data_IF_081134065823
#
_entry.id   IF_081134065823
#
_cell.length_a   1.000
_cell.length_b   1.000
_cell.length_c   1.000
_cell.angle_alpha   90.00
_cell.angle_beta   90.00
_cell.angle_gamma   90.00
#
_symmetry.space_group_name_H-M   'P 1'
#
loop_
_entity.id
_entity.type
_entity.pdbx_description
1 polymer ?
#
# COMPACT_ATOMS: atom_id res chain seq x y z
N UNK A 1 -20.08 -14.76 -14.79
CA UNK A 1 -19.19 -13.50 -13.55
C UNK A 1 -18.00 -13.35 -13.29
N UNK A 2 -17.16 -12.84 -13.69
CA UNK A 2 -15.74 -12.66 -13.43
C UNK A 2 -15.90 -12.64 -11.78
N UNK A 3 -15.89 -13.51 -10.95
CA UNK A 3 -15.52 -13.93 -9.56
C UNK A 3 -13.77 -13.00 -9.22
N UNK A 4 -13.82 -11.76 -8.63
CA UNK A 4 -12.61 -11.14 -8.64
C UNK A 4 -12.06 -11.68 -7.38
N UNK A 5 -12.84 -11.70 -6.61
CA UNK A 5 -12.22 -13.21 -5.08
C UNK A 5 -11.60 -13.78 -5.76
N UNK A 6 -11.18 -14.76 -6.67
CA UNK A 6 -10.15 -15.70 -6.88
C UNK A 6 -9.03 -15.08 -7.68
N UNK A 7 -8.89 -13.65 -7.74
CA UNK A 7 -7.93 -12.86 -7.88
C UNK A 7 -6.38 -12.31 -6.69
N UNK A 8 -7.56 -12.81 -5.48
CA UNK A 8 -7.02 -12.04 -4.70
C UNK A 8 -5.83 -13.04 -3.69
N UNK A 9 -4.30 -12.49 -3.74
CA UNK A 9 -3.38 -13.51 -3.13
C UNK A 9 -3.60 -13.88 -1.56
N UNK A 10 -3.22 -14.65 -1.50
CA UNK A 10 -3.26 -15.35 0.11
C UNK A 10 -3.00 -14.72 1.08
N UNK A 11 -1.89 -13.63 0.67
CA UNK A 11 -1.42 -13.04 1.72
C UNK A 11 -2.03 -11.38 1.81
N UNK A 12 -2.74 -11.10 1.19
CA UNK A 12 -4.17 -10.14 1.29
C UNK A 12 -4.22 -9.54 2.25
N UNK A 13 -4.90 -11.17 3.49
CA UNK A 13 -5.66 -11.22 4.47
C UNK A 13 -4.54 -11.38 5.12
N UNK A 14 -3.61 -10.89 5.27
CA UNK A 14 -2.99 -11.26 6.20
C UNK A 14 -2.70 -10.11 7.03
N UNK A 15 -3.25 -8.34 6.39
CA UNK A 15 -3.39 -7.26 6.57
C UNK A 15 -4.32 -7.47 8.49
N UNK A 16 -5.54 -8.32 8.22
CA UNK A 16 -6.03 -8.24 9.71
C UNK A 16 -5.79 -8.81 10.60
N UNK A 17 -4.85 -10.09 10.22
CA UNK A 17 -3.72 -10.41 11.16
C UNK A 17 -2.31 -9.66 11.56
N UNK A 18 -1.80 -8.78 10.90
CA UNK A 18 -1.01 -8.15 11.23
C UNK A 18 -1.13 -7.19 12.38
N UNK A 19 0.39 -7.31 13.10
CA UNK A 19 0.39 -6.30 14.80
C UNK A 19 -0.14 -4.79 13.79
N UNK A 20 0.35 -4.57 12.71
CA UNK A 20 0.76 -3.24 12.62
C UNK A 20 -0.47 -2.79 11.47
N UNK A 21 -1.79 -3.68 11.76
CA UNK A 21 -2.64 -3.65 10.88
C UNK A 21 -3.38 -2.40 10.47
N UNK A 22 -3.28 -1.29 11.59
CA UNK A 22 -3.75 0.07 11.72
C UNK A 22 -2.79 1.09 11.01
N UNK A 23 -1.80 0.62 11.02
CA UNK A 23 -0.44 1.46 10.27
C UNK A 23 -0.90 0.91 9.09
N UNK A 24 -0.82 0.06 8.35
CA UNK A 24 -1.43 0.04 7.07
C UNK A 24 -2.96 0.35 6.46
N UNK A 25 -3.70 0.50 7.40
CA UNK A 25 -5.04 0.82 7.37
C UNK A 25 -4.66 2.31 6.75
N UNK A 26 -4.34 3.03 7.60
CA UNK A 26 -3.80 4.71 7.26
C UNK A 26 -3.49 4.95 6.40
N UNK A 27 -2.00 4.33 6.15
CA UNK A 27 -1.39 4.06 4.55
C UNK A 27 -2.37 4.05 3.63
N UNK A 28 -3.13 3.07 3.90
CA UNK A 28 -3.93 2.41 2.32
C UNK A 28 -5.29 3.58 2.26
N UNK A 29 -6.27 4.56 3.12
CA UNK A 29 -6.33 5.48 3.61
C UNK A 29 -5.98 6.60 2.41
N UNK A 30 -4.60 7.16 3.20
CA UNK A 30 -3.68 7.83 3.02
C UNK A 30 -3.76 8.03 1.07
N UNK A 31 -3.10 7.08 0.70
CA UNK A 31 -3.12 6.69 -0.51
C UNK A 31 -3.79 6.97 -1.54
N UNK A 32 -5.26 6.24 -0.91
CA UNK A 32 -5.90 6.36 -1.94
C UNK A 32 -7.21 8.08 -1.96
N UNK A 33 -6.42 9.07 -0.99
CA UNK A 33 -6.56 10.20 -0.81
C UNK A 33 -5.33 10.89 -2.19
N UNK A 34 -4.58 10.51 -1.63
CA UNK A 34 -3.84 10.80 -3.24
C UNK A 34 -4.23 10.27 -4.61
N UNK A 35 -4.06 9.23 -4.28
CA UNK A 35 -4.89 8.40 -5.62
C UNK A 35 -5.82 9.16 -6.46
N UNK A 36 -7.02 9.57 -5.75
CA UNK A 36 -8.44 10.54 -6.15
C UNK A 36 -7.66 11.82 -6.62
N UNK A 37 -7.24 12.40 -5.91
CA UNK A 37 -6.57 13.58 -5.83
C UNK A 37 -5.75 14.02 -6.71
N UNK A 38 -4.93 12.86 -7.40
CA UNK A 38 -4.54 12.63 -8.66
C UNK A 38 -5.12 12.22 -9.70
N UNK A 39 -6.33 12.37 -9.48
CA UNK A 39 -7.18 11.64 -11.06
C UNK A 39 -6.33 10.19 -11.53
N UNK A 40 -6.38 9.08 -10.57
CA UNK A 40 -5.64 7.64 -10.86
C UNK A 40 -4.61 7.99 -10.82
N UNK A 41 -3.51 8.63 -11.47
CA UNK A 41 -2.00 9.04 -11.52
C UNK A 41 -1.59 9.14 -10.34
N UNK A 42 -0.87 7.81 -9.78
CA UNK A 42 0.04 7.86 -8.60
C UNK A 42 1.02 7.83 -8.68
N UNK A 43 2.44 8.56 -8.77
CA UNK A 43 3.70 7.65 -9.08
C UNK A 43 3.89 6.71 -7.75
N UNK A 44 4.96 6.32 -8.01
CA UNK A 44 5.60 5.73 -6.60
C UNK A 44 6.50 6.44 -5.58
N UNK A 45 6.79 7.89 -6.09
CA UNK A 45 8.06 8.76 -5.40
C UNK A 45 7.25 9.74 -4.72
N UNK A 46 5.66 10.28 -5.48
CA UNK A 46 4.32 10.72 -4.92
C UNK A 46 3.44 10.22 -3.45
N UNK A 47 3.69 8.56 -3.39
CA UNK A 47 3.25 8.07 -2.49
C UNK A 47 4.00 8.10 -1.65
N UNK A 48 5.28 7.35 -1.91
CA UNK A 48 6.30 7.23 -0.60
C UNK A 48 6.13 8.47 -0.04
N UNK A 49 6.92 9.66 -0.35
CA UNK A 49 6.50 11.25 0.13
C UNK A 49 5.42 11.52 0.78
N UNK A 50 4.24 11.22 0.69
CA UNK A 50 3.02 10.91 0.77
C UNK A 50 2.78 10.12 2.65
N UNK A 51 3.15 8.99 2.23
CA UNK A 51 3.61 8.35 3.38
C UNK A 51 4.71 8.56 4.25
N UNK A 52 5.46 9.18 3.83
CA UNK A 52 6.58 10.00 4.94
C UNK A 52 5.85 10.70 5.69
N UNK A 53 5.66 12.23 4.92
CA UNK A 53 4.80 12.79 5.53
C UNK A 53 4.07 12.65 6.59
N UNK A 54 2.87 11.48 6.11
CA UNK A 54 2.18 11.19 7.44
C UNK A 54 2.62 10.54 8.05
N UNK A 55 3.43 9.98 8.12
CA UNK A 55 3.70 8.95 9.22
C UNK A 55 4.92 9.74 10.16
N UNK A 56 5.52 10.87 9.35
CA UNK A 56 6.51 12.03 10.52
C UNK A 56 5.51 12.61 11.15
N UNK A 57 4.21 13.08 10.83
CA UNK A 57 3.33 13.55 11.80
C UNK A 57 3.09 12.58 12.71
N UNK A 58 2.48 11.76 12.77
CA UNK A 58 1.61 10.48 13.97
C UNK A 58 2.77 10.04 14.20
N UNK A 59 4.34 10.18 14.49
CA UNK A 59 5.23 9.50 15.04
C UNK A 59 4.98 7.82 15.34
N UNK A 60 5.09 7.04 14.03
CA UNK A 60 4.74 6.27 13.77
C UNK A 60 5.82 5.13 13.90
N UNK A 61 5.20 3.84 15.24
CA UNK A 61 6.62 2.92 15.53
C UNK A 61 5.70 1.54 14.52
N UNK A 62 6.35 0.77 14.36
CA UNK A 62 6.18 -0.69 13.45
C UNK A 62 6.74 -1.56 13.99
N UNK A 63 5.92 -2.54 14.23
CA UNK A 63 6.60 -3.80 15.40
C UNK A 63 6.62 -5.01 14.19
N UNK A 64 7.56 -5.61 14.24
CA UNK A 64 8.14 -6.98 13.38
C UNK A 64 6.81 -7.68 13.16
N UNK A 65 6.42 -7.83 12.03
CA UNK A 65 5.60 -8.92 11.17
C UNK A 65 6.01 -10.06 10.50
N UNK A 66 5.49 -11.21 10.69
CA UNK A 66 5.67 -12.37 10.15
C UNK A 66 6.12 -12.25 8.33
N UNK A 67 5.35 -11.20 8.10
CA UNK A 67 5.16 -11.08 6.39
C UNK A 67 6.39 -10.24 5.77
N UNK A 68 7.24 -9.58 6.80
CA UNK A 68 7.77 -8.83 6.29
C UNK A 68 8.95 -9.27 6.51
N UNK A 69 9.95 -9.27 5.32
CA UNK A 69 11.45 -9.37 4.50
C UNK A 69 12.48 -8.96 5.79
N UNK A 70 13.64 -9.70 5.44
CA UNK A 70 14.44 -9.04 7.24
C UNK A 70 15.19 -7.58 6.40
N UNK A 71 15.25 -7.71 5.40
CA UNK A 71 15.58 -6.70 4.06
C UNK A 71 14.36 -5.19 4.25
N UNK A 72 14.01 -5.44 4.11
CA UNK A 72 12.58 -4.14 4.98
C UNK A 72 12.98 -3.76 5.98
N UNK A 73 13.48 -4.39 6.74
CA UNK A 73 13.55 -3.59 8.42
C UNK A 73 14.51 -2.61 8.30
N UNK A 74 15.60 -2.76 7.43
CA UNK A 74 16.32 -1.61 6.99
C UNK A 74 16.08 -0.13 5.98
N UNK A 75 14.95 -0.56 5.48
CA UNK A 75 13.78 0.61 4.38
C UNK A 75 13.58 2.05 5.56
N UNK A 76 13.53 3.12 4.82
CA UNK A 76 12.73 4.03 5.44
C UNK A 76 11.16 3.02 5.83
N UNK A 77 10.71 3.64 6.94
CA UNK A 77 8.97 3.46 7.43
C UNK A 77 8.09 3.35 5.73
N UNK A 78 8.44 4.12 5.25
CA UNK A 78 6.88 4.83 3.73
C UNK A 78 7.37 3.95 3.06
N UNK A 79 8.72 3.49 2.86
CA UNK A 79 9.12 2.53 1.48
C UNK A 79 8.98 0.79 2.46
N UNK A 80 9.09 0.56 3.52
CA UNK A 80 8.52 -0.87 4.26
C UNK A 80 7.05 -1.10 3.97
N UNK A 81 6.39 0.11 4.43
CA UNK A 81 4.68 0.06 4.24
C UNK A 81 4.36 -0.07 3.14
N UNK A 82 4.92 0.57 2.16
CA UNK A 82 4.51 0.55 0.88
C UNK A 82 5.00 -0.63 0.17
N UNK A 83 5.87 -1.08 0.08
CA UNK A 83 6.74 -2.36 -0.44
C UNK A 83 6.01 -3.95 0.24
N UNK A 84 5.17 -3.55 1.70
CA UNK A 84 4.56 -5.07 2.15
C UNK A 84 2.99 -4.81 1.40
N UNK A 85 2.50 -3.39 1.48
CA UNK A 85 1.23 -3.47 0.66
C UNK A 85 1.23 -4.00 -1.02
N UNK A 86 2.10 -3.28 -1.47
CA UNK A 86 2.54 -3.93 -2.90
C UNK A 86 2.85 -5.57 -2.92
N UNK A 87 3.13 -6.27 -1.88
CA UNK A 87 3.88 -7.34 -1.99
C UNK A 87 2.04 -8.55 -1.48
N UNK A 88 1.61 -7.76 -0.66
CA UNK A 88 0.84 -8.22 -0.31
C UNK A 88 -1.01 -8.40 -0.91
N UNK A 89 -0.84 -7.38 -2.20
CA UNK A 89 -1.67 -7.46 -2.87
C UNK A 89 -2.95 -6.07 -2.88
N UNK A 90 -2.74 -5.74 -1.66
CA UNK A 90 -3.14 -4.26 -1.35
C UNK A 90 -2.95 -3.33 -2.49
N UNK A 91 -1.87 -2.74 -3.29
CA UNK A 91 -1.80 -2.51 -4.33
C UNK A 91 -0.96 -2.81 -5.30
N UNK A 92 -0.85 -2.59 -6.36
CA UNK A 92 -0.55 -3.04 -7.39
C UNK A 92 0.94 -1.57 -8.27
N UNK A 93 1.68 -2.50 -8.60
CA UNK A 93 2.63 -1.95 -9.60
C UNK A 93 2.07 -1.37 -11.10
N UNK A 94 2.11 -0.54 -11.68
CA UNK A 94 1.87 -0.51 -13.19
C UNK A 94 3.09 0.48 -13.86
N UNK A 95 3.90 -0.28 -14.82
CA UNK A 95 5.35 0.82 -15.80
C UNK A 95 3.81 1.30 -16.17
N UNK A 96 4.42 2.85 -16.82
CA UNK A 96 4.36 3.85 -17.61
C UNK A 96 5.62 3.72 -18.37
N UNK A 97 5.59 2.95 -19.64
CA UNK A 97 7.12 3.38 -20.50
C UNK A 97 6.82 4.10 -21.62
N UNK A 98 5.57 5.33 -21.20
CA UNK A 98 5.68 6.26 -22.14
C UNK A 98 6.31 7.53 -21.30
N UNK A 99 6.25 7.81 -19.79
CA UNK A 99 6.77 8.64 -19.03
C UNK A 99 7.77 8.14 -18.42
N UNK A 100 8.42 6.52 -18.40
CA UNK A 100 9.62 6.14 -17.39
C UNK A 100 8.91 5.91 -16.13
N UNK A 101 8.05 5.86 -15.68
CA UNK A 101 7.52 5.92 -14.47
C UNK A 101 6.58 4.42 -14.08
N UNK A 102 7.01 4.61 -12.97
CA UNK A 102 6.69 3.56 -11.96
C UNK A 102 5.33 4.09 -11.38
N UNK A 103 3.78 3.55 -11.54
CA UNK A 103 2.61 4.00 -10.59
C UNK A 103 2.00 3.06 -10.07
N UNK A 104 1.35 3.43 -8.79
CA UNK A 104 0.65 2.73 -7.66
C UNK A 104 -1.08 2.98 -7.97
N UNK A 105 -1.16 1.30 -8.05
CA UNK A 105 -2.62 1.34 -8.03
C UNK A 105 -3.40 0.60 -7.29
N UNK A 106 -4.83 0.71 -6.79
CA UNK A 106 -5.71 0.22 -6.02
C UNK A 106 -6.47 -0.96 -6.93
N UNK A 107 -5.90 -1.65 -6.88
CA UNK A 107 -6.79 -3.10 -7.63
C UNK A 107 -8.45 -3.14 -7.14
N UNK A 108 -9.17 -3.20 -8.03
CA UNK A 108 -10.71 -3.26 -7.39
C UNK A 108 -10.99 -4.05 -6.36
N UNK A 109 -10.86 -4.98 -5.80
CA UNK A 109 -11.08 -6.08 -4.93
C UNK A 109 -10.05 -5.27 -3.69
N UNK A 110 -9.43 -4.41 -4.05
CA UNK A 110 -8.81 -3.55 -2.28
C UNK A 110 -9.74 -2.50 -2.07
N UNK A 111 -10.15 -2.39 -3.48
CA UNK A 111 -10.97 -0.50 -3.17
C UNK A 111 -12.11 -1.02 -2.51
N UNK A 112 -12.67 -2.23 -2.36
CA UNK A 112 -14.16 -2.47 -1.55
C UNK A 112 -13.67 -2.27 -0.06
N UNK A 113 -12.63 -2.69 0.35
CA UNK A 113 -11.97 -2.96 1.63
C UNK A 113 -11.61 -1.17 1.67
N UNK A 114 -11.17 -0.92 1.00
CA UNK A 114 -10.55 0.46 1.49
C UNK A 114 -12.14 1.48 1.75
N UNK A 115 -12.76 1.52 0.84
CA UNK A 115 -13.81 2.12 1.32
C UNK A 115 -14.66 1.95 2.34
N UNK A 116 -14.64 0.43 2.76
CA UNK A 116 -15.12 0.40 4.21
C UNK A 116 -14.26 0.82 5.06
N UNK A 117 -13.13 1.41 5.33
CA UNK A 117 -12.52 1.19 5.90
C UNK A 117 -12.62 2.76 6.31
#
# INVERSE_FOLDING_TARGET
MANQFLEIPDSFWGLFRSKNRQIYIDALLKINEEYQYSNYFLSREICIQALSDHFARQKVTMEQDELEDDFDVLEPLATRVLNWLLRTGWLRKVDDYNTMTVNIVIPDYAAVFVDAF
#
